data_IF_761979889947
#
_entry.id   IF_761979889947
#
_cell.length_a   1.000
_cell.length_b   1.000
_cell.length_c   1.000
_cell.angle_alpha   90.00
_cell.angle_beta   90.00
_cell.angle_gamma   90.00
#
_symmetry.space_group_name_H-M   'P 1'
#
loop_
_entity.id
_entity.type
_entity.pdbx_description
1 polymer ?
#
# COMPACT_ATOMS: atom_id res chain seq x y z
N UNK A 1 -2.82 -32.44 24.00
CA UNK A 1 -2.79 -31.59 22.89
C UNK A 1 -2.72 -32.40 21.59
N UNK A 2 -3.90 -32.57 20.53
CA UNK A 2 -3.80 -33.20 19.26
C UNK A 2 -2.80 -32.56 18.21
N UNK A 3 -1.61 -33.45 18.08
CA UNK A 3 -0.35 -33.04 17.02
C UNK A 3 -1.38 -33.41 15.60
N UNK A 4 -2.29 -32.29 15.10
CA UNK A 4 -2.48 -32.36 14.32
C UNK A 4 -1.41 -32.17 13.02
N UNK A 5 -1.34 -32.89 12.30
CA UNK A 5 -0.19 -33.23 11.81
C UNK A 5 -0.77 -32.91 9.88
N UNK A 6 -0.33 -31.60 10.09
CA UNK A 6 -0.77 -30.97 8.55
C UNK A 6 -0.23 -31.09 7.58
N UNK A 7 -0.44 -31.28 6.67
CA UNK A 7 0.20 -32.30 5.23
C UNK A 7 0.93 -31.25 4.63
N UNK A 8 1.45 -31.78 3.54
CA UNK A 8 2.67 -30.72 2.95
C UNK A 8 1.93 -30.03 1.42
N UNK A 9 0.63 -30.24 1.03
CA UNK A 9 -0.33 -29.83 0.42
C UNK A 9 -1.22 -30.04 0.33
N UNK A 10 -2.17 -28.99 0.15
CA UNK A 10 -3.81 -28.54 -0.28
C UNK A 10 -4.34 -28.66 -1.31
N UNK A 11 -5.63 -29.06 -1.84
CA UNK A 11 -5.85 -28.80 -3.10
C UNK A 11 -7.11 -27.84 -3.00
N UNK A 12 -7.46 -27.53 -1.92
CA UNK A 12 -8.37 -26.12 -1.70
C UNK A 12 -7.76 -25.21 -0.66
N UNK A 13 -8.67 -24.75 -0.04
CA UNK A 13 -8.73 -23.48 0.84
C UNK A 13 -8.24 -24.59 2.42
N UNK A 14 -7.45 -23.95 3.50
CA UNK A 14 -6.92 -23.87 4.35
C UNK A 14 -7.02 -22.97 5.62
N UNK A 15 -8.70 -23.25 6.35
CA UNK A 15 -9.05 -22.19 7.37
C UNK A 15 -8.11 -23.23 8.40
N UNK A 16 -7.79 -22.18 8.79
CA UNK A 16 -7.14 -21.71 10.83
C UNK A 16 -6.85 -20.66 11.31
N UNK A 17 -8.15 -20.19 10.66
CA UNK A 17 -8.81 -18.75 11.77
C UNK A 17 -8.87 -19.15 13.16
N UNK A 18 -8.12 -18.49 13.64
CA UNK A 18 -8.04 -18.42 15.67
C UNK A 18 -7.29 -19.56 15.89
N UNK A 19 -6.54 -20.44 15.46
CA UNK A 19 -6.39 -21.57 15.42
C UNK A 19 -5.29 -21.34 16.31
N UNK A 20 -4.77 -21.86 17.43
CA UNK A 20 -3.80 -22.16 18.65
C UNK A 20 -2.70 -23.32 18.21
N UNK A 21 -1.52 -23.29 18.65
CA UNK A 21 -0.11 -24.15 18.67
C UNK A 21 -0.06 -24.80 17.60
N UNK A 22 -0.19 -24.43 16.62
CA UNK A 22 -0.43 -24.62 14.96
C UNK A 22 0.95 -24.85 14.25
N UNK A 23 1.73 -25.94 13.99
CA UNK A 23 2.87 -26.69 13.80
C UNK A 23 3.12 -27.27 11.80
N UNK A 24 3.23 -25.74 11.14
CA UNK A 24 2.87 -26.27 9.80
C UNK A 24 4.09 -27.08 9.48
N UNK A 25 4.12 -27.99 8.58
CA UNK A 25 5.32 -28.64 7.85
C UNK A 25 6.29 -27.90 7.63
N UNK A 26 7.54 -28.37 7.03
CA UNK A 26 8.78 -27.24 6.33
C UNK A 26 8.43 -26.91 5.18
N UNK A 27 7.69 -27.58 4.79
CA UNK A 27 7.27 -26.95 3.35
C UNK A 27 5.56 -26.86 3.03
N UNK A 28 5.12 -25.93 2.76
CA UNK A 28 3.51 -25.98 2.42
C UNK A 28 3.52 -25.40 0.85
N UNK A 29 1.79 -26.41 0.91
CA UNK A 29 1.77 -25.85 -0.39
C UNK A 29 0.25 -25.63 -0.42
N UNK A 30 -0.53 -24.82 -0.62
CA UNK A 30 -2.22 -24.24 -0.28
C UNK A 30 -2.27 -23.94 -1.61
N UNK A 31 -3.59 -25.23 -2.90
CA UNK A 31 -3.66 -24.81 -3.78
C UNK A 31 -5.17 -23.70 -3.79
N UNK A 32 -5.46 -23.19 -2.63
CA UNK A 32 -6.67 -22.17 -3.10
C UNK A 32 -6.30 -21.35 -1.54
N UNK A 33 -6.77 -20.71 -1.28
CA UNK A 33 -6.76 -19.91 0.31
C UNK A 33 -6.04 -20.38 1.69
N UNK A 34 -5.15 -19.39 2.52
CA UNK A 34 -5.30 -20.13 3.76
C UNK A 34 -5.24 -18.65 4.41
N UNK A 35 -5.67 -19.07 5.27
CA UNK A 35 -6.45 -18.29 6.65
C UNK A 35 -5.73 -18.96 7.92
N UNK A 36 -4.86 -17.69 8.57
CA UNK A 36 -4.10 -18.00 9.69
C UNK A 36 -4.50 -16.68 10.55
N UNK A 37 -5.80 -15.95 10.07
CA UNK A 37 -6.47 -14.67 11.20
C UNK A 37 -6.51 -15.11 11.84
N UNK A 38 -6.13 -13.96 13.17
CA UNK A 38 -6.92 -14.45 14.89
C UNK A 38 -5.35 -15.67 15.21
N UNK A 39 -5.18 -16.39 14.58
CA UNK A 39 -4.05 -17.40 14.88
C UNK A 39 -3.13 -17.22 16.06
N UNK A 40 -2.84 -18.15 16.92
CA UNK A 40 -2.00 -17.96 17.96
C UNK A 40 -0.96 -19.35 18.21
N UNK A 41 0.70 -18.90 17.95
CA UNK A 41 1.69 -20.04 18.57
C UNK A 41 1.72 -20.37 17.41
N UNK A 42 1.69 -19.92 16.20
CA UNK A 42 1.58 -20.63 14.70
C UNK A 42 3.56 -20.61 14.46
N UNK A 43 4.02 -21.97 14.03
CA UNK A 43 5.13 -21.99 13.64
C UNK A 43 5.34 -22.26 11.85
N UNK A 44 5.26 -20.65 11.23
CA UNK A 44 5.52 -20.90 9.56
C UNK A 44 6.38 -22.02 9.24
N UNK A 45 6.21 -22.44 8.15
CA UNK A 45 7.28 -23.57 7.21
C UNK A 45 8.37 -22.37 6.53
N UNK A 46 9.27 -23.06 6.51
CA UNK A 46 10.65 -22.28 5.64
C UNK A 46 10.24 -21.71 4.16
N UNK A 47 8.94 -22.58 3.58
CA UNK A 47 8.65 -22.78 2.37
C UNK A 47 6.98 -22.64 2.31
N UNK A 48 6.37 -21.17 2.33
CA UNK A 48 5.05 -21.23 1.87
C UNK A 48 4.33 -20.67 0.72
N UNK A 49 4.02 -21.72 -0.40
CA UNK A 49 3.20 -20.93 -1.37
C UNK A 49 1.50 -21.25 -1.13
N UNK A 50 0.93 -19.84 -1.09
CA UNK A 50 -0.38 -20.38 -1.47
C UNK A 50 -1.06 -19.37 -2.79
N UNK A 51 -1.62 -20.52 -3.39
CA UNK A 51 -2.35 -19.97 -5.00
C UNK A 51 -3.26 -19.02 -4.74
N UNK A 52 -4.45 -18.69 -3.81
CA UNK A 52 -4.88 -17.90 -3.37
C UNK A 52 -4.60 -16.93 -2.78
N UNK A 53 -5.47 -16.54 -1.78
CA UNK A 53 -5.11 -15.29 -0.70
C UNK A 53 -4.54 -15.62 0.52
N UNK A 54 -3.74 -15.30 1.23
CA UNK A 54 -2.95 -15.80 2.11
C UNK A 54 -3.17 -14.14 3.58
N UNK A 55 -4.52 -15.23 4.05
CA UNK A 55 -4.52 -13.52 5.54
C UNK A 55 -4.10 -14.09 6.79
N UNK A 56 -3.12 -13.30 7.56
CA UNK A 56 -2.20 -13.39 8.40
C UNK A 56 -2.46 -12.54 9.75
N UNK A 57 -3.86 -11.63 9.26
CA UNK A 57 -3.87 -10.44 10.16
C UNK A 57 -4.09 -11.11 11.34
N UNK A 58 -3.81 -9.92 12.27
CA UNK A 58 -4.41 -10.08 13.76
C UNK A 58 -3.19 -11.34 14.65
N UNK A 59 -2.41 -11.69 14.06
CA UNK A 59 -1.67 -12.71 14.37
C UNK A 59 -0.39 -12.29 15.36
N UNK A 60 0.26 -13.17 15.84
CA UNK A 60 1.55 -12.69 16.85
C UNK A 60 2.88 -13.44 16.02
N UNK A 61 2.77 -13.31 14.77
CA UNK A 61 3.81 -13.73 13.76
C UNK A 61 4.66 -12.64 13.49
N UNK A 62 6.13 -12.90 13.70
CA UNK A 62 6.84 -11.46 13.74
C UNK A 62 7.83 -11.46 12.91
N UNK A 63 8.07 -12.52 11.95
CA UNK A 63 9.07 -13.13 10.69
C UNK A 63 8.19 -14.12 9.62
N UNK A 64 8.38 -13.35 8.73
CA UNK A 64 7.58 -14.25 7.49
C UNK A 64 8.55 -15.35 6.50
N UNK A 65 8.03 -16.47 6.29
CA UNK A 65 8.86 -17.72 5.39
C UNK A 65 10.10 -16.65 4.60
N UNK A 66 11.52 -16.94 4.37
CA UNK A 66 12.33 -16.28 3.43
C UNK A 66 11.87 -16.61 2.07
N UNK A 67 11.47 -17.78 1.58
CA UNK A 67 10.22 -18.15 0.19
C UNK A 67 9.06 -17.82 0.53
N UNK A 68 8.71 -17.09 0.94
CA UNK A 68 7.00 -16.48 0.82
C UNK A 68 6.70 -16.46 -0.67
N UNK A 69 6.00 -17.28 -1.27
CA UNK A 69 4.74 -17.14 -2.58
C UNK A 69 3.39 -16.66 -2.34
N UNK A 70 3.19 -15.83 -2.35
CA UNK A 70 1.43 -15.92 -2.55
C UNK A 70 1.04 -14.89 -3.87
N UNK A 71 0.26 -16.12 -4.37
CA UNK A 71 -0.25 -15.79 -6.03
C UNK A 71 -1.52 -14.70 -6.08
N UNK A 72 -2.52 -14.91 -4.84
CA UNK A 72 -3.29 -13.87 -4.58
C UNK A 72 -3.06 -12.66 -3.48
N UNK A 73 -3.99 -11.78 -2.85
CA UNK A 73 -3.76 -10.95 -1.64
C UNK A 73 -2.98 -11.80 -0.48
N UNK A 74 -2.09 -10.47 0.04
CA UNK A 74 -1.39 -11.12 1.20
C UNK A 74 -1.92 -9.36 2.42
N UNK A 75 -2.62 -10.21 3.26
CA UNK A 75 -3.01 -9.82 4.40
C UNK A 75 -2.10 -9.78 5.65
N UNK A 76 -1.03 -8.65 6.04
CA UNK A 76 -0.37 -8.94 7.04
C UNK A 76 -1.29 -7.63 8.25
N UNK A 77 -2.44 -7.38 8.40
CA UNK A 77 -2.71 -6.38 8.85
C UNK A 77 -2.64 -6.63 10.58
N UNK A 78 -2.44 -5.55 11.64
CA UNK A 78 -2.20 -5.89 12.99
C UNK A 78 -0.72 -7.00 13.11
N UNK A 79 0.31 -7.23 12.44
CA UNK A 79 0.72 -8.35 12.79
C UNK A 79 2.15 -7.50 13.67
N UNK A 80 2.57 -8.30 13.99
CA UNK A 80 3.65 -8.00 14.50
C UNK A 80 5.63 -8.10 13.53
N UNK A 81 5.21 -8.34 12.30
CA UNK A 81 5.63 -8.59 11.39
C UNK A 81 6.59 -6.76 11.14
N UNK A 82 7.99 -7.18 11.19
CA UNK A 82 9.02 -5.74 11.10
C UNK A 82 9.45 -5.88 10.00
N UNK A 83 9.51 -6.90 8.81
CA UNK A 83 10.62 -6.67 7.47
C UNK A 83 9.64 -7.73 6.76
N UNK A 84 9.84 -7.70 5.30
CA UNK A 84 9.47 -8.74 4.12
C UNK A 84 10.28 -9.35 3.55
N UNK A 85 10.60 -10.29 3.43
CA UNK A 85 11.75 -10.79 2.61
C UNK A 85 12.08 -10.67 1.38
N UNK A 86 13.38 -10.10 1.35
CA UNK A 86 13.71 -9.71 0.32
C UNK A 86 13.53 -10.82 -1.33
N UNK A 87 12.86 -10.67 -2.16
CA UNK A 87 12.32 -11.01 -3.22
C UNK A 87 11.28 -12.03 -2.86
N UNK A 88 10.38 -11.14 -2.09
CA UNK A 88 8.63 -11.69 -2.18
C UNK A 88 8.18 -11.88 -2.88
N UNK A 89 7.21 -12.75 -3.66
CA UNK A 89 6.27 -12.93 -4.64
C UNK A 89 5.57 -12.86 -4.15
N UNK A 90 4.06 -11.59 -4.99
CA UNK A 90 3.13 -11.18 -4.90
C UNK A 90 2.15 -11.70 -6.04
N UNK A 91 0.86 -12.15 -6.00
CA UNK A 91 0.27 -11.68 -7.49
C UNK A 91 -0.79 -10.74 -7.81
N UNK A 92 -1.31 -10.77 -6.43
CA UNK A 92 -2.14 -9.61 -6.19
C UNK A 92 -1.93 -8.26 -5.02
N UNK A 93 -2.77 -7.48 -4.46
CA UNK A 93 -2.39 -6.82 -3.28
C UNK A 93 -1.68 -7.50 -1.75
N UNK A 94 -1.52 -6.21 -1.49
CA UNK A 94 -0.30 -6.47 -0.26
C UNK A 94 -1.17 -5.12 1.28
N UNK A 95 -1.30 -5.59 1.98
CA UNK A 95 -2.04 -4.66 3.25
C UNK A 95 -0.64 -5.07 4.40
N UNK A 96 -0.24 -3.86 4.97
CA UNK A 96 0.87 -4.01 5.73
C UNK A 96 0.08 -2.73 6.94
N UNK A 97 -1.20 -2.52 7.29
CA UNK A 97 -1.78 -1.90 8.14
C UNK A 97 -1.58 -2.37 9.26
N UNK A 98 -1.24 -0.93 10.41
CA UNK A 98 -0.93 -1.18 11.81
C UNK A 98 0.59 -2.68 12.07
N UNK A 99 1.29 -2.71 11.22
CA UNK A 99 2.20 -3.49 11.15
C UNK A 99 3.25 -3.28 11.49
N UNK A 100 4.34 -3.34 11.80
CA UNK A 100 5.25 -3.21 12.73
C UNK A 100 6.94 -2.51 11.64
N UNK A 101 6.44 -2.69 10.35
CA UNK A 101 7.50 -2.14 9.22
C UNK A 101 7.28 -1.25 8.90
N UNK A 102 8.86 -1.19 8.79
CA UNK A 102 8.96 0.53 8.92
C UNK A 102 10.38 0.80 7.44
N UNK A 103 10.53 -0.56 6.72
CA UNK A 103 11.24 0.03 5.44
C UNK A 103 10.45 -1.74 4.07
N UNK A 104 10.28 -0.95 3.42
CA UNK A 104 10.04 -1.91 2.25
C UNK A 104 11.29 -2.82 1.24
N UNK A 105 11.47 -3.78 1.08
CA UNK A 105 12.83 -4.16 0.47
C UNK A 105 12.40 -3.69 -1.01
N UNK A 106 14.03 -3.43 -1.18
CA UNK A 106 14.24 -2.74 -2.98
C UNK A 106 14.10 -3.88 -3.71
N UNK A 107 13.11 -3.27 -5.04
CA UNK A 107 12.74 -3.90 -5.80
C UNK A 107 11.40 -4.39 -5.14
N UNK A 108 10.33 -4.24 -4.40
CA UNK A 108 9.17 -4.51 -4.45
C UNK A 108 8.29 -4.37 -5.45
N UNK A 109 7.18 -5.58 -5.93
CA UNK A 109 6.16 -5.25 -6.97
C UNK A 109 5.49 -5.91 -6.57
N UNK A 110 4.28 -4.84 -6.49
CA UNK A 110 2.94 -5.30 -5.65
C UNK A 110 2.05 -5.16 -7.12
N UNK A 111 1.67 -5.62 -7.53
CA UNK A 111 0.77 -5.97 -9.03
C UNK A 111 -0.92 -5.59 -8.77
N UNK A 112 -1.08 -5.71 -7.81
CA UNK A 112 -2.66 -5.17 -7.33
C UNK A 112 -2.18 -3.58 -6.52
N UNK A 113 -3.13 -3.55 -5.43
CA UNK A 113 -3.23 -2.70 -4.37
C UNK A 113 -1.73 -2.77 -3.29
N UNK A 114 -1.12 -1.59 -3.10
CA UNK A 114 0.08 -1.16 -2.21
C UNK A 114 -1.06 -0.59 -0.38
N UNK A 115 -1.25 -0.85 0.80
CA UNK A 115 -1.91 -0.63 1.98
C UNK A 115 -0.77 -0.36 3.21
N UNK A 116 -0.09 0.74 3.47
CA UNK A 116 0.51 1.18 4.14
C UNK A 116 -0.03 2.17 4.91
N UNK A 117 -1.27 2.56 5.03
CA UNK A 117 -1.53 3.76 5.81
C UNK A 117 -1.28 3.45 7.67
N UNK A 118 -1.32 4.49 8.06
CA UNK A 118 -1.09 4.60 9.66
C UNK A 118 0.42 3.52 9.97
N UNK A 119 1.42 3.24 9.15
CA UNK A 119 2.84 2.50 8.91
C UNK A 119 3.61 3.68 9.23
N UNK A 120 4.55 3.62 10.03
CA UNK A 120 6.02 3.96 10.40
C UNK A 120 6.71 4.08 9.30
N UNK A 121 6.26 3.97 8.04
CA UNK A 121 7.34 3.81 6.51
C UNK A 121 7.77 5.23 6.48
N UNK A 122 9.30 6.17 6.52
CA UNK A 122 9.27 7.20 6.35
C UNK A 122 9.83 6.97 4.96
N UNK A 123 10.12 6.60 4.43
CA UNK A 123 10.49 6.19 2.69
C UNK A 123 10.20 4.99 2.17
N UNK A 124 10.14 5.42 0.46
CA UNK A 124 9.73 4.39 -0.61
C UNK A 124 10.99 4.09 -1.05
N UNK A 125 11.06 2.71 -1.58
CA UNK A 125 12.67 2.66 -2.61
C UNK A 125 12.24 3.17 -3.91
N UNK A 126 13.48 3.36 -3.99
CA UNK A 126 13.23 4.13 -5.54
C UNK A 126 12.62 3.39 -6.84
N UNK A 127 12.86 2.40 -6.68
CA UNK A 127 11.98 0.91 -7.72
C UNK A 127 10.90 0.12 -7.67
N UNK A 128 10.01 0.86 -6.66
CA UNK A 128 8.58 0.42 -5.77
C UNK A 128 7.77 0.38 -7.26
N UNK A 129 7.24 -0.90 -7.80
CA UNK A 129 6.27 -0.84 -8.43
C UNK A 129 4.72 -0.94 -7.82
N UNK A 130 4.00 -0.35 -7.80
CA UNK A 130 2.37 -0.67 -7.94
C UNK A 130 1.76 -1.01 -9.03
N UNK A 131 0.93 -1.99 -9.42
CA UNK A 131 0.24 -1.81 -10.43
C UNK A 131 -1.26 -1.74 -9.85
N UNK A 132 -2.10 -1.30 -8.73
CA UNK A 132 -3.25 -0.38 -8.54
C UNK A 132 -2.71 0.85 -7.86
N UNK A 133 -3.84 1.20 -6.58
CA UNK A 133 -3.76 2.24 -5.63
C UNK A 133 -2.55 1.98 -4.53
N UNK A 134 -2.02 3.31 -4.09
CA UNK A 134 -0.94 3.42 -3.04
C UNK A 134 -1.33 4.11 -1.70
N UNK A 135 -1.87 3.68 -1.09
CA UNK A 135 -2.47 4.11 -0.10
C UNK A 135 -1.38 4.63 1.12
N UNK A 136 -1.22 5.20 1.41
CA UNK A 136 -0.27 5.82 2.64
C UNK A 136 -0.52 6.66 3.56
N UNK A 137 -1.98 7.37 3.81
CA UNK A 137 -2.92 7.76 4.70
C UNK A 137 -2.03 7.96 6.15
N UNK A 138 -1.61 8.53 6.86
CA UNK A 138 -1.44 8.88 8.02
C UNK A 138 -0.28 7.80 8.30
N UNK A 139 0.92 7.78 7.34
CA UNK A 139 2.21 7.21 7.46
C UNK A 139 2.97 8.61 7.41
N UNK A 140 4.45 7.86 8.33
CA UNK A 140 5.48 9.40 8.58
C UNK A 140 6.34 9.02 7.41
N UNK A 141 5.70 8.94 6.17
CA UNK A 141 6.44 9.39 4.72
C UNK A 141 6.41 10.43 4.28
N UNK A 142 7.88 11.30 4.69
CA UNK A 142 8.43 12.44 4.36
C UNK A 142 8.74 12.78 2.88
N UNK A 143 8.45 11.93 2.23
CA UNK A 143 8.25 12.48 0.52
C UNK A 143 8.68 11.33 -0.29
N UNK A 144 8.04 11.50 -1.63
CA UNK A 144 8.30 10.30 -2.78
C UNK A 144 9.42 10.34 -3.85
N UNK A 145 9.36 8.95 -4.38
CA UNK A 145 10.95 8.61 -4.76
C UNK A 145 10.42 9.49 -6.47
N UNK A 146 11.11 9.97 -7.36
CA UNK A 146 11.11 10.54 -7.98
C UNK A 146 10.67 9.73 -9.63
N UNK A 147 10.97 8.76 -9.62
CA UNK A 147 10.55 7.39 -10.38
C UNK A 147 9.96 6.29 -9.87
N UNK A 148 8.59 6.80 -9.45
CA UNK A 148 7.53 6.20 -8.65
C UNK A 148 6.87 5.40 -9.81
N UNK A 149 6.78 4.26 -10.08
CA UNK A 149 5.36 3.23 -10.81
C UNK A 149 4.67 2.97 -10.25
N UNK A 150 3.25 3.54 -10.37
CA UNK A 150 1.81 3.55 -10.13
C UNK A 150 0.68 3.45 -11.38
N UNK A 151 0.31 2.69 -11.21
CA UNK A 151 -0.72 2.26 -11.84
C UNK A 151 -2.08 2.33 -11.46
N UNK A 152 -2.62 3.02 -10.20
CA UNK A 152 -3.75 3.50 -9.90
C UNK A 152 -3.76 4.93 -9.21
N UNK A 153 -4.40 5.03 -8.42
CA UNK A 153 -4.68 6.21 -7.58
C UNK A 153 -3.23 6.31 -6.16
N UNK A 154 -3.21 7.52 -5.64
CA UNK A 154 -2.55 7.93 -4.54
C UNK A 154 -3.15 8.22 -3.56
N UNK A 155 -2.55 8.06 -2.39
CA UNK A 155 -3.65 8.55 -1.27
C UNK A 155 -2.29 8.86 -0.17
N UNK A 156 -1.61 10.74 -0.09
CA UNK A 156 -0.75 10.93 1.06
C UNK A 156 -1.55 11.76 2.10
N UNK A 157 -2.92 11.39 2.14
CA UNK A 157 -3.57 12.37 3.23
C UNK A 157 -2.94 12.14 4.65
N UNK A 158 -2.54 12.90 5.03
CA UNK A 158 -1.94 13.60 6.95
C UNK A 158 -0.76 12.72 7.03
N UNK A 159 -0.15 12.26 6.08
CA UNK A 159 1.35 12.50 5.64
C UNK A 159 2.62 13.62 5.61
N UNK A 160 3.60 13.60 6.46
CA UNK A 160 4.36 15.08 6.60
C UNK A 160 5.02 14.95 5.73
N UNK A 161 4.49 14.66 3.56
CA UNK A 161 5.10 14.95 2.72
C UNK A 161 4.78 16.69 2.38
N UNK A 162 6.10 17.52 2.27
CA UNK A 162 6.20 18.87 2.00
C UNK A 162 5.93 18.66 0.75
N UNK A 163 6.57 17.79 -0.22
CA UNK A 163 7.01 18.50 -1.88
C UNK A 163 6.91 17.19 -2.47
N UNK A 164 5.57 17.13 -3.55
CA UNK A 164 5.94 16.52 -4.73
C UNK A 164 7.22 16.18 -5.80
N UNK A 165 7.58 15.24 -6.73
CA UNK A 165 8.72 15.60 -7.37
C UNK A 165 8.05 15.98 -8.70
N UNK A 166 8.64 16.80 -9.39
CA UNK A 166 8.66 17.27 -10.59
C UNK A 166 8.24 16.13 -11.47
N UNK A 167 6.99 16.46 -12.40
CA UNK A 167 6.62 16.05 -13.77
C UNK A 167 6.09 14.52 -12.95
N UNK A 168 5.36 14.47 -11.86
CA UNK A 168 4.70 13.42 -11.27
C UNK A 168 3.96 13.06 -12.17
N UNK A 169 3.25 11.89 -12.29
CA UNK A 169 2.06 11.53 -13.18
C UNK A 169 1.21 10.19 -12.30
N UNK A 170 -0.10 10.16 -12.03
CA UNK A 170 -0.81 9.42 -11.45
C UNK A 170 -2.05 9.10 -12.50
N UNK A 171 -2.12 7.88 -12.65
CA UNK A 171 -3.32 7.81 -14.23
C UNK A 171 -4.80 7.41 -12.84
N UNK A 172 -5.17 7.98 -11.78
CA UNK A 172 -6.11 7.73 -10.99
C UNK A 172 -6.42 8.83 -10.08
N UNK A 173 -6.51 8.90 -8.83
CA UNK A 173 -6.59 9.99 -8.33
C UNK A 173 -5.06 10.11 -7.36
N UNK A 174 -5.46 11.90 -6.78
CA UNK A 174 -4.07 11.77 -6.07
C UNK A 174 -5.00 12.54 -4.53
N UNK A 175 -4.51 12.42 -3.23
CA UNK A 175 -5.31 12.68 -2.41
C UNK A 175 -4.28 13.75 -1.29
N UNK A 176 -4.23 14.74 -1.37
CA UNK A 176 -3.06 15.66 -0.25
C UNK A 176 -3.58 16.29 0.83
N UNK A 177 -4.88 16.02 1.41
CA UNK A 177 -5.63 16.29 2.73
C UNK A 177 -4.64 16.43 4.01
N UNK A 178 -4.32 17.63 4.79
CA UNK A 178 -3.80 17.18 5.75
C UNK A 178 -2.34 16.95 5.58
N UNK A 179 -1.61 17.32 4.38
CA UNK A 179 0.00 17.23 4.24
C UNK A 179 0.43 18.62 4.33
N UNK A 180 1.76 18.88 4.42
CA UNK A 180 2.47 20.16 4.36
C UNK A 180 2.98 20.46 3.13
N UNK A 181 2.03 20.43 1.61
CA UNK A 181 2.83 21.20 0.65
C UNK A 181 1.85 22.36 0.60
N UNK A 182 3.12 23.32 0.12
CA UNK A 182 2.72 25.02 -0.32
C UNK A 182 2.27 24.75 -1.47
N UNK A 183 3.21 24.17 -2.38
CA UNK A 183 3.09 24.33 -3.79
C UNK A 183 2.88 22.67 -4.74
N UNK A 184 1.96 22.79 -5.64
CA UNK A 184 2.59 21.73 -6.50
C UNK A 184 3.25 21.87 -7.46
N UNK A 185 3.91 20.63 -8.01
CA UNK A 185 4.96 20.83 -8.88
C UNK A 185 5.23 21.31 -10.31
N UNK A 186 5.60 21.43 -10.82
CA UNK A 186 5.26 21.33 -12.45
C UNK A 186 5.05 20.24 -13.00
N UNK A 187 4.38 20.50 -14.15
CA UNK A 187 4.07 19.14 -14.73
C UNK A 187 3.51 17.89 -14.10
N UNK A 188 2.53 18.46 -12.79
CA UNK A 188 1.89 17.49 -12.21
C UNK A 188 0.73 17.18 -13.18
N UNK A 189 0.60 15.99 -13.42
CA UNK A 189 -0.91 15.04 -13.91
C UNK A 189 -1.46 14.12 -12.84
N UNK A 190 -3.00 14.26 -13.29
CA UNK A 190 -3.86 13.53 -12.34
C UNK A 190 -5.26 13.08 -12.95
N UNK A 191 -5.21 11.62 -13.65
CA UNK A 191 -5.99 11.16 -14.15
C UNK A 191 -7.39 11.17 -13.87
N UNK A 192 -8.01 10.85 -12.79
CA UNK A 192 -9.23 11.22 -11.97
C UNK A 192 -9.40 12.50 -10.96
N UNK A 193 -9.71 12.75 -9.83
CA UNK A 193 -9.52 13.69 -8.71
C UNK A 193 -8.35 14.24 -8.13
N UNK A 194 -8.45 15.07 -8.14
CA UNK A 194 -7.31 16.03 -7.23
C UNK A 194 -7.76 16.47 -5.91
N UNK A 195 -7.72 15.91 -4.63
CA UNK A 195 -8.23 16.45 -3.52
C UNK A 195 -6.97 17.42 -3.08
N UNK A 196 -7.41 18.34 -2.59
CA UNK A 196 -6.40 19.84 -2.10
C UNK A 196 -6.97 20.75 -0.70
N UNK A 197 -8.45 19.94 -0.59
CA UNK A 197 -9.30 20.46 0.67
C UNK A 197 -8.49 20.57 2.12
N UNK A 198 -8.73 21.88 2.41
CA UNK A 198 -7.81 22.69 3.71
C UNK A 198 -6.10 22.32 3.55
N UNK A 199 -5.61 22.24 2.44
CA UNK A 199 -4.20 22.66 2.12
C UNK A 199 -3.95 23.82 2.04
N UNK A 200 -2.73 24.39 2.62
CA UNK A 200 -2.25 25.92 2.40
C UNK A 200 -1.45 25.96 1.64
N UNK A 201 -2.06 25.87 0.26
CA UNK A 201 -1.86 26.24 -1.15
C UNK A 201 -2.56 27.25 -1.74
N UNK A 202 -1.56 28.09 -2.37
CA UNK A 202 -2.17 29.62 -2.17
C UNK A 202 -1.99 29.71 -4.16
N UNK A 203 -1.28 28.48 -4.91
CA UNK A 203 -1.70 29.03 -6.32
C UNK A 203 -0.99 27.47 -6.59
N UNK A 204 -2.14 27.38 -8.04
CA UNK A 204 -2.01 26.24 -8.99
C UNK A 204 -0.68 26.67 -9.77
N UNK A 205 -0.23 25.72 -10.67
CA UNK A 205 0.70 25.44 -11.71
C UNK A 205 0.02 25.72 -12.64
N UNK A 206 0.60 26.57 -13.95
CA UNK A 206 -0.19 26.59 -15.33
C UNK A 206 -0.25 24.84 -15.93
N UNK A 207 0.26 24.21 -15.51
CA UNK A 207 0.10 23.17 -16.58
C UNK A 207 -0.01 22.15 -15.79
N UNK A 208 -0.91 22.53 -14.65
CA UNK A 208 -1.64 21.34 -13.93
C UNK A 208 -2.83 20.91 -14.52
N UNK A 209 -2.85 19.46 -15.04
CA UNK A 209 -3.66 18.86 -15.86
C UNK A 209 -4.69 17.98 -14.67
N UNK A 210 -5.60 18.10 -14.55
CA UNK A 210 -6.76 16.81 -13.40
C UNK A 210 -7.57 16.43 -14.69
N UNK A 211 -7.89 15.36 -14.61
CA UNK A 211 -8.90 14.55 -15.78
C UNK A 211 -10.23 14.59 -15.82
N UNK A 212 -10.38 14.40 -13.80
CA UNK A 212 -12.05 14.88 -12.93
C UNK A 212 -12.18 15.88 -12.07
N UNK A 213 -12.46 16.20 -11.10
CA UNK A 213 -12.55 16.82 -10.56
C UNK A 213 -11.82 17.39 -9.70
N UNK A 214 -11.69 18.72 -9.35
CA UNK A 214 -10.72 19.32 -8.72
C UNK A 214 -11.24 19.89 -7.16
N UNK A 215 -11.07 19.32 -6.05
CA UNK A 215 -11.32 19.72 -5.10
C UNK A 215 -10.54 20.64 -3.91
N UNK A 216 -10.82 22.07 -3.96
CA UNK A 216 -9.89 23.37 -3.08
C UNK A 216 -10.68 24.02 -2.34
N UNK A 217 -11.29 23.11 -1.55
CA UNK A 217 -12.11 23.86 -0.29
C UNK A 217 -11.00 24.15 0.73
N UNK A 218 -11.64 25.26 1.14
CA UNK A 218 -10.49 25.57 2.69
C UNK A 218 -9.38 25.83 2.19
N UNK A 219 -8.64 25.85 0.87
CA UNK A 219 -7.61 26.26 0.47
C UNK A 219 -7.06 27.58 0.23
N UNK A 220 -6.31 28.26 0.19
CA UNK A 220 -5.70 29.86 0.27
C UNK A 220 -5.91 30.32 -1.08
N UNK A 221 -6.49 29.35 -2.36
CA UNK A 221 -6.29 29.84 -3.54
C UNK A 221 -7.70 31.06 -3.76
N UNK A 222 -7.65 31.91 -4.95
CA UNK A 222 -8.02 33.54 -4.98
C UNK A 222 -8.44 32.81 -6.02
N UNK A 223 -7.90 32.47 -7.10
CA UNK A 223 -7.93 32.39 -8.51
C UNK A 223 -7.12 31.26 -8.95
N UNK A 224 -7.63 31.19 -9.78
CA UNK A 224 -7.26 29.90 -10.80
C UNK A 224 -6.01 30.56 -12.47
N UNK A 225 -5.33 29.24 -12.79
CA UNK A 225 -4.91 29.54 -13.74
C UNK A 225 -5.38 29.74 -15.17
N UNK A 226 -5.32 31.55 -16.11
CA UNK A 226 -6.45 31.47 -17.03
C UNK A 226 -6.36 29.64 -17.74
N UNK A 227 -5.35 29.57 -18.03
CA UNK A 227 -5.64 28.28 -18.77
C UNK A 227 -5.35 26.53 -18.30
N UNK A 228 -5.81 26.37 -16.96
CA UNK A 228 -6.18 25.30 -15.97
C UNK A 228 -6.49 24.26 -17.08
N UNK A 229 -6.14 23.40 -16.88
CA UNK A 229 -6.97 21.69 -17.07
C UNK A 229 -7.60 21.02 -16.39
N UNK A 230 -8.67 20.75 -16.17
CA UNK A 230 -9.88 20.12 -15.53
C UNK A 230 -11.06 19.72 -16.27
N UNK A 231 -11.18 18.28 -15.69
CA UNK A 231 -12.32 17.56 -16.95
C UNK A 231 -13.18 17.72 -16.29
N UNK A 232 -13.32 17.54 -15.26
CA UNK A 232 -14.97 17.89 -14.18
C UNK A 232 -14.78 18.96 -13.77
N UNK A 233 -15.66 19.12 -11.96
CA UNK A 233 -15.98 20.34 -11.28
C UNK A 233 -14.65 20.99 -10.75
N UNK A 234 -14.81 22.08 -10.39
CA UNK A 234 -14.01 22.70 -9.53
C UNK A 234 -14.84 23.05 -8.30
N UNK A 235 -14.58 22.43 -6.93
CA UNK A 235 -15.12 22.83 -5.50
C UNK A 235 -14.30 23.65 -5.03
N UNK A 236 -15.21 24.87 -4.28
CA UNK A 236 -14.40 25.72 -3.33
C UNK A 236 -14.66 25.78 -1.85
#
# INVERSE_FOLDING_TARGET
MSDTQIGKQFEGDLDLHEAQDIKLPKTLFVNGNLDLSGSHNVRLPKRLHVAGNLDMSDTMIEELPPRLRVDGDLSLFSTRIHALPKGIRLGAGLDLRASRIMKLPKGLVVPGDLELSGTLIESLPKNLSVGGDLYLGNSELTGLPANLKLGGGLDLSATPVKELPNGLKIGGWLNLVGTSIKCLPKGLSVGEWLDLRAVDIKKLPKDLQVGGDLYLAGTRIKRLPGNIRVGGDIEF
#
